data_IF_701480836170
#
_entry.id   IF_701480836170
#
_cell.length_a   1.000
_cell.length_b   1.000
_cell.length_c   1.000
_cell.angle_alpha   90.00
_cell.angle_beta   90.00
_cell.angle_gamma   90.00
#
_symmetry.space_group_name_H-M   'P 1'
#
loop_
_entity.id
_entity.type
_entity.pdbx_description
1 polymer ?
#
# COMPACT_ATOMS: atom_id res chain seq x y z
N UNK A 1 5.81 -40.53 11.33
CA UNK A 1 5.50 -39.25 12.00
C UNK A 1 6.60 -38.41 10.97
N UNK A 2 6.49 -37.91 10.53
CA UNK A 2 6.71 -36.74 9.68
C UNK A 2 7.83 -36.03 10.59
N UNK A 3 9.17 -35.82 10.54
CA UNK A 3 10.36 -34.48 10.89
C UNK A 3 9.56 -33.27 11.19
N UNK A 4 9.83 -32.86 12.53
CA UNK A 4 9.09 -31.64 12.53
C UNK A 4 9.60 -30.31 12.15
N UNK A 5 8.75 -29.44 10.90
CA UNK A 5 8.54 -28.46 10.12
C UNK A 5 9.12 -27.22 10.85
N UNK A 6 10.32 -26.86 10.25
CA UNK A 6 10.59 -25.59 10.75
C UNK A 6 10.04 -24.20 10.43
N UNK A 7 9.41 -24.12 11.32
CA UNK A 7 8.16 -22.64 10.92
C UNK A 7 8.86 -21.81 10.70
N UNK A 8 10.25 -20.68 11.42
CA UNK A 8 10.53 -19.44 11.51
C UNK A 8 10.61 -18.84 10.58
N UNK A 9 11.04 -19.77 9.25
CA UNK A 9 11.87 -18.82 8.15
C UNK A 9 9.85 -18.79 7.20
N UNK A 10 8.99 -19.61 7.54
CA UNK A 10 7.93 -19.36 7.06
C UNK A 10 7.13 -18.30 7.48
N UNK A 11 7.16 -17.87 8.98
CA UNK A 11 6.04 -17.23 9.08
C UNK A 11 6.77 -15.65 8.80
N UNK A 12 8.22 -15.37 9.02
CA UNK A 12 8.96 -14.13 8.62
C UNK A 12 8.48 -13.97 6.99
N UNK A 13 8.81 -14.81 6.17
CA UNK A 13 8.29 -14.31 4.61
C UNK A 13 7.18 -14.52 4.62
N UNK A 14 6.07 -14.82 5.29
CA UNK A 14 4.91 -14.66 5.19
C UNK A 14 4.57 -13.16 5.86
N UNK A 15 4.73 -13.00 7.14
CA UNK A 15 5.15 -11.40 7.39
C UNK A 15 5.26 -10.17 6.47
N UNK A 16 6.80 -10.59 5.63
CA UNK A 16 7.02 -9.76 4.94
C UNK A 16 5.83 -9.73 3.58
N UNK A 17 5.28 -10.43 2.39
CA UNK A 17 4.29 -11.12 2.07
C UNK A 17 2.94 -10.20 2.41
N UNK A 18 3.11 -10.20 3.80
CA UNK A 18 1.36 -9.69 4.54
C UNK A 18 1.51 -8.16 4.08
N UNK A 19 2.87 -7.71 5.01
CA UNK A 19 3.61 -6.32 4.89
C UNK A 19 3.41 -5.32 3.50
N UNK A 20 3.99 -6.64 2.28
CA UNK A 20 4.27 -6.07 1.30
C UNK A 20 2.91 -5.77 0.14
N UNK A 21 1.66 -6.59 0.79
CA UNK A 21 0.59 -6.67 0.02
C UNK A 21 -0.17 -5.49 0.43
N UNK A 22 -0.16 -5.38 1.54
CA UNK A 22 -0.94 -4.74 2.57
C UNK A 22 -0.67 -3.03 2.38
N UNK A 23 1.06 -2.56 1.82
CA UNK A 23 0.93 -1.05 1.75
C UNK A 23 1.24 -1.04 -0.24
N UNK A 24 1.29 -2.54 -0.58
CA UNK A 24 1.41 -2.15 -2.38
C UNK A 24 -0.24 -1.84 -2.85
N UNK A 25 -0.69 -2.48 -1.98
CA UNK A 25 -2.23 -2.41 -2.81
C UNK A 25 -3.15 -0.73 -1.97
N UNK A 26 -2.75 -0.43 -0.99
CA UNK A 26 -2.77 0.99 -0.35
C UNK A 26 -1.99 1.52 -1.69
N UNK A 27 -0.67 1.41 -1.87
CA UNK A 27 -0.26 2.43 -3.19
C UNK A 27 -0.74 2.65 -4.42
N UNK A 28 -1.52 1.53 -4.25
CA UNK A 28 -1.95 0.82 -6.24
C UNK A 28 -3.35 2.03 -5.94
N UNK A 29 -4.39 1.63 -5.21
CA UNK A 29 -5.44 2.58 -4.43
C UNK A 29 -5.42 3.88 -4.65
N UNK A 30 -4.33 4.48 -4.10
CA UNK A 30 -3.79 6.02 -3.43
C UNK A 30 -3.22 6.74 -5.18
N UNK A 31 -3.17 6.10 -5.61
CA UNK A 31 -2.39 6.27 -6.84
C UNK A 31 -3.35 6.52 -8.05
N UNK A 32 -4.55 5.45 -8.04
CA UNK A 32 -5.97 5.63 -8.90
C UNK A 32 -6.32 6.99 -8.42
N UNK A 33 -6.87 7.33 -7.14
CA UNK A 33 -7.80 7.80 -6.69
C UNK A 33 -7.11 9.67 -7.48
N UNK A 34 -5.61 9.69 -6.78
CA UNK A 34 -4.63 11.37 -7.26
C UNK A 34 -4.68 10.96 -9.14
N UNK A 35 -4.66 9.90 -9.68
CA UNK A 35 -4.77 10.28 -11.13
C UNK A 35 -6.72 10.75 -11.74
N UNK A 36 -7.37 10.21 -10.97
CA UNK A 36 -8.92 10.21 -11.02
C UNK A 36 -9.08 11.44 -10.81
N UNK A 37 -8.49 12.44 -9.48
CA UNK A 37 -8.50 13.89 -9.11
C UNK A 37 -8.05 14.88 -10.50
N UNK A 38 -6.67 14.48 -10.45
CA UNK A 38 -5.77 15.33 -10.86
C UNK A 38 -6.16 15.26 -12.79
N UNK A 39 -6.62 14.42 -13.31
CA UNK A 39 -6.74 14.40 -14.81
C UNK A 39 -8.30 14.70 -15.04
N UNK A 40 -9.28 14.53 -14.31
CA UNK A 40 -10.62 14.44 -14.15
C UNK A 40 -11.40 15.42 -13.70
N UNK A 41 -10.56 15.94 -12.68
CA UNK A 41 -10.97 17.93 -12.55
C UNK A 41 -9.97 18.58 -13.09
N UNK A 42 -10.74 19.67 -12.11
CA UNK A 42 -9.40 21.09 -12.29
C UNK A 42 -8.62 21.29 -11.55
N UNK A 43 -8.45 19.93 -11.08
CA UNK A 43 -6.97 20.00 -9.95
C UNK A 43 -5.82 20.15 -10.21
N UNK A 44 -5.72 19.49 -11.63
CA UNK A 44 -4.32 19.63 -12.45
C UNK A 44 -3.21 18.79 -11.95
N UNK A 45 -2.31 18.52 -12.14
CA UNK A 45 -1.10 17.13 -11.88
C UNK A 45 -0.69 17.92 -10.58
N UNK A 46 -0.07 18.80 -9.85
CA UNK A 46 0.49 19.27 -8.76
C UNK A 46 -0.41 19.11 -7.86
N UNK A 47 -1.37 19.20 -7.78
CA UNK A 47 -2.67 19.31 -6.99
C UNK A 47 -2.59 17.47 -6.65
N UNK A 48 -2.73 16.62 -7.66
CA UNK A 48 -2.91 15.27 -7.86
C UNK A 48 -1.73 14.63 -7.09
N UNK A 49 -0.40 15.08 -7.39
CA UNK A 49 0.50 14.57 -6.47
C UNK A 49 0.27 15.00 -5.06
N UNK A 50 0.08 16.09 -4.67
CA UNK A 50 -0.02 16.75 -3.52
C UNK A 50 -1.37 15.66 -2.64
N UNK A 51 -2.21 15.20 -3.16
CA UNK A 51 -3.46 14.14 -2.85
C UNK A 51 -2.85 13.02 -2.82
N UNK A 52 -2.12 12.00 -3.86
CA UNK A 52 -1.19 11.26 -3.40
C UNK A 52 -0.58 11.04 -2.41
N UNK A 53 0.32 11.90 -2.59
CA UNK A 53 0.99 12.15 -0.96
C UNK A 53 0.50 12.33 0.28
N UNK A 54 -0.56 12.84 0.38
CA UNK A 54 -1.77 12.45 1.38
C UNK A 54 -2.59 11.51 1.89
N UNK A 55 -2.62 10.62 0.69
CA UNK A 55 -3.43 9.44 0.72
C UNK A 55 -2.38 8.19 1.53
N UNK A 56 -1.28 8.47 0.81
CA UNK A 56 -0.41 7.74 1.33
C UNK A 56 0.18 7.52 2.81
N UNK A 57 0.30 8.73 3.05
CA UNK A 57 0.43 9.42 4.69
C UNK A 57 -0.40 8.77 5.59
N UNK A 58 -1.52 9.12 5.15
CA UNK A 58 -3.17 8.98 6.05
C UNK A 58 -3.06 7.48 5.88
N UNK A 59 -3.22 6.78 4.62
CA UNK A 59 -2.78 5.12 4.79
C UNK A 59 -2.14 4.52 5.52
N UNK A 60 -1.10 5.28 5.37
CA UNK A 60 0.37 4.43 6.74
C UNK A 60 -0.36 4.54 7.89
N UNK A 61 -0.80 5.56 8.48
CA UNK A 61 -1.53 5.62 9.90
C UNK A 61 -2.49 5.03 9.83
N UNK A 62 -3.35 4.78 9.30
CA UNK A 62 -4.77 3.92 9.12
C UNK A 62 -4.46 1.74 9.20
N UNK A 63 -2.80 1.71 8.56
CA UNK A 63 -3.02 0.48 8.30
C UNK A 63 -1.87 0.35 9.41
N UNK A 64 -1.24 1.06 10.12
CA UNK A 64 -0.12 0.65 11.08
C UNK A 64 -0.72 -0.25 12.05
#
# INVERSE_FOLDING_TARGET
LGAPMDYPEHEKTYNFFLNAAKYGTLFCVALLIAMAAGFFTSAGFFSGVLLFIILNVVGYFLLR
#
